data_IF_617366973625
#
_entry.id   IF_617366973625
#
_cell.length_a   1.000
_cell.length_b   1.000
_cell.length_c   1.000
_cell.angle_alpha   90.00
_cell.angle_beta   90.00
_cell.angle_gamma   90.00
#
_symmetry.space_group_name_H-M   'P 1'
#
loop_
_entity.id
_entity.type
_entity.pdbx_description
1 polymer ?
#
# COMPACT_ATOMS: atom_id res chain seq x y z
N UNK A 1 -25.01 -10.74 68.54
CA UNK A 1 -24.48 -11.61 67.45
C UNK A 1 -23.43 -11.06 66.91
N UNK A 2 -22.32 -11.62 67.20
CA UNK A 2 -21.12 -10.97 66.55
C UNK A 2 -20.37 -12.32 65.64
N UNK A 3 -20.80 -11.78 64.63
CA UNK A 3 -19.50 -13.07 63.48
C UNK A 3 -18.12 -12.51 63.21
N UNK A 4 -17.30 -13.46 63.46
CA UNK A 4 -16.07 -13.69 63.42
C UNK A 4 -15.37 -13.47 62.41
N UNK A 5 -14.18 -12.33 61.93
CA UNK A 5 -13.69 -11.75 60.81
C UNK A 5 -12.68 -13.05 60.62
N UNK A 6 -12.79 -13.32 58.88
CA UNK A 6 -12.10 -14.30 58.36
C UNK A 6 -10.26 -13.23 58.35
N UNK A 7 -9.31 -14.49 57.73
CA UNK A 7 -8.19 -13.92 57.78
C UNK A 7 -8.32 -12.82 56.46
N UNK A 8 -7.12 -11.76 56.08
CA UNK A 8 -6.88 -10.90 55.28
C UNK A 8 -6.75 -11.87 54.27
N UNK A 9 -6.53 -11.26 52.67
CA UNK A 9 -6.07 -12.04 51.63
C UNK A 9 -4.28 -11.70 51.77
N UNK A 10 -3.82 -12.59 50.67
CA UNK A 10 -2.28 -12.34 50.19
C UNK A 10 -2.41 -11.26 49.17
N UNK A 11 -1.25 -10.16 50.04
CA UNK A 11 -0.71 -9.40 48.72
C UNK A 11 -0.19 -9.46 47.18
N UNK A 12 -0.50 -8.77 46.38
CA UNK A 12 -0.81 -9.33 44.87
C UNK A 12 1.07 -9.60 44.66
N UNK A 13 0.57 -10.59 43.35
CA UNK A 13 2.69 -10.51 43.08
C UNK A 13 3.00 -9.44 41.84
N UNK A 14 4.30 -9.29 42.09
CA UNK A 14 4.48 -7.68 41.49
C UNK A 14 5.12 -8.42 39.91
N UNK A 15 3.64 -8.40 38.89
CA UNK A 15 3.82 -8.27 37.46
C UNK A 15 2.62 -8.51 37.10
N UNK A 16 1.77 -7.75 37.46
CA UNK A 16 0.85 -6.99 36.52
C UNK A 16 0.81 -6.00 36.08
N UNK A 17 1.24 -5.90 34.61
CA UNK A 17 1.26 -4.66 33.91
C UNK A 17 -0.49 -4.12 33.45
N UNK A 18 -0.59 -2.99 33.43
CA UNK A 18 -2.11 -2.48 33.28
C UNK A 18 -3.16 -3.44 31.51
N UNK A 19 -4.27 -3.11 32.24
CA UNK A 19 -4.85 -4.32 31.46
C UNK A 19 -5.19 -3.43 30.27
N UNK A 20 -5.20 -3.96 28.72
CA UNK A 20 -5.22 -3.40 27.59
C UNK A 20 -6.38 -3.45 27.25
N UNK A 21 -7.74 -2.69 27.07
CA UNK A 21 -8.92 -2.54 26.59
C UNK A 21 -9.10 -3.12 25.39
N UNK A 22 -9.82 -4.46 24.88
CA UNK A 22 -10.72 -4.95 24.23
C UNK A 22 -10.26 -5.49 22.75
N UNK A 23 -10.37 -6.92 22.71
CA UNK A 23 -10.32 -7.40 21.33
C UNK A 23 -11.09 -8.36 21.08
N UNK A 24 -12.30 -8.10 20.01
CA UNK A 24 -13.54 -8.89 20.20
C UNK A 24 -13.34 -10.29 19.96
N UNK A 25 -14.11 -11.05 20.32
CA UNK A 25 -14.36 -12.77 19.98
C UNK A 25 -13.78 -13.58 18.81
N UNK A 26 -13.32 -14.62 19.42
CA UNK A 26 -13.56 -16.07 18.60
C UNK A 26 -12.32 -16.63 17.72
N UNK A 27 -11.68 -16.87 18.60
CA UNK A 27 -11.42 -18.74 17.62
C UNK A 27 -10.66 -18.85 18.98
N UNK A 28 -10.88 -20.33 19.55
CA UNK A 28 -9.70 -20.87 20.49
C UNK A 28 -8.77 -22.05 19.95
N UNK A 29 -8.27 -21.93 19.99
CA UNK A 29 -7.03 -23.21 19.07
C UNK A 29 -7.42 -24.54 19.80
N UNK A 30 -7.39 -25.78 19.23
CA UNK A 30 -7.88 -27.03 20.29
C UNK A 30 -6.71 -27.27 21.11
N UNK A 31 -6.80 -28.30 22.11
CA UNK A 31 -5.73 -28.41 23.34
C UNK A 31 -4.75 -29.79 22.34
N UNK A 32 -4.07 -29.06 22.19
CA UNK A 32 -3.00 -30.01 21.44
C UNK A 32 -1.81 -30.63 22.66
N UNK A 33 -1.84 -31.82 22.72
CA UNK A 33 -0.72 -32.22 23.43
C UNK A 33 0.71 -31.96 23.39
N UNK A 34 1.53 -31.27 24.14
CA UNK A 34 3.09 -30.88 24.03
C UNK A 34 3.89 -32.14 23.76
N UNK A 35 4.18 -32.52 22.46
CA UNK A 35 5.28 -33.40 22.21
C UNK A 35 6.57 -33.14 23.05
N UNK A 36 7.48 -34.76 23.61
CA UNK A 36 8.28 -34.75 24.61
C UNK A 36 9.90 -34.81 23.50
N UNK A 37 10.17 -33.82 24.20
CA UNK A 37 11.85 -33.67 24.49
C UNK A 37 12.69 -33.73 22.87
N UNK A 38 12.86 -32.61 22.65
CA UNK A 38 14.43 -32.40 21.72
C UNK A 38 15.18 -31.45 22.23
N UNK A 39 16.11 -31.65 23.37
CA UNK A 39 16.90 -30.56 23.01
C UNK A 39 17.65 -30.42 22.09
N UNK A 40 18.11 -28.91 21.51
CA UNK A 40 19.43 -29.00 20.90
C UNK A 40 18.81 -27.50 20.02
N UNK A 41 20.09 -26.63 20.36
CA UNK A 41 20.52 -25.68 19.74
C UNK A 41 19.30 -24.45 19.50
N UNK A 42 18.92 -23.58 20.25
CA UNK A 42 18.71 -22.09 19.51
C UNK A 42 19.76 -21.62 18.57
N UNK A 43 18.98 -22.05 17.58
CA UNK A 43 20.23 -21.47 16.26
C UNK A 43 19.22 -20.13 15.95
N UNK A 44 20.31 -19.16 16.55
CA UNK A 44 19.43 -17.62 15.73
C UNK A 44 18.83 -17.44 14.52
N UNK A 45 17.63 -17.47 14.51
CA UNK A 45 16.68 -17.28 12.90
C UNK A 45 18.14 -16.00 12.43
N UNK A 46 18.26 -16.26 11.02
CA UNK A 46 19.24 -15.26 10.08
C UNK A 46 18.28 -13.83 9.91
N UNK A 47 18.72 -13.29 10.49
CA UNK A 47 18.17 -11.94 10.32
C UNK A 47 17.51 -11.51 9.04
N UNK A 48 16.23 -11.41 9.19
CA UNK A 48 15.73 -11.35 8.01
C UNK A 48 16.36 -9.73 6.91
N UNK A 49 16.51 -10.14 5.57
CA UNK A 49 17.50 -9.09 5.06
C UNK A 49 17.08 -7.64 5.39
N UNK A 50 16.77 -6.58 5.53
CA UNK A 50 16.38 -5.69 5.72
C UNK A 50 15.32 -4.54 4.33
N UNK A 51 15.53 -5.58 3.11
CA UNK A 51 14.48 -5.25 2.47
C UNK A 51 13.25 -6.10 2.36
N UNK A 52 12.95 -7.01 3.38
CA UNK A 52 12.19 -8.21 3.44
C UNK A 52 11.04 -7.28 4.54
N UNK A 53 10.99 -5.51 5.11
CA UNK A 53 10.50 -5.19 5.85
C UNK A 53 9.19 -4.29 5.26
N UNK A 54 9.30 -4.66 4.18
CA UNK A 54 8.09 -3.62 3.65
C UNK A 54 6.69 -4.19 3.56
N UNK A 55 6.06 -4.75 4.06
CA UNK A 55 4.81 -5.48 4.52
C UNK A 55 4.38 -5.14 5.94
N UNK A 56 3.21 -4.04 6.38
CA UNK A 56 2.16 -4.01 5.88
C UNK A 56 1.65 -2.27 6.43
N UNK A 57 1.66 -1.65 4.94
CA UNK A 57 0.14 -0.90 4.90
C UNK A 57 -1.30 -1.60 3.80
N UNK A 58 -2.30 -2.23 4.01
CA UNK A 58 -3.12 -2.67 3.61
C UNK A 58 -4.53 -1.25 4.03
N UNK A 59 -4.30 -0.12 3.79
CA UNK A 59 -5.03 1.08 3.39
C UNK A 59 -6.24 0.67 2.31
N UNK A 60 -6.76 1.51 2.47
CA UNK A 60 -8.62 1.15 1.25
C UNK A 60 -8.15 0.97 -0.22
N UNK A 61 -8.73 0.27 -0.77
CA UNK A 61 -7.92 -0.24 -1.85
C UNK A 61 -8.61 0.56 -3.20
N UNK A 62 -7.75 1.00 -4.04
CA UNK A 62 -7.96 2.32 -4.95
C UNK A 62 -8.94 1.82 -6.02
N UNK A 63 -9.43 3.00 -6.77
CA UNK A 63 -10.17 2.50 -7.57
C UNK A 63 -10.16 2.69 -9.24
N UNK A 64 -10.47 1.87 -10.09
CA UNK A 64 -10.16 1.39 -11.15
C UNK A 64 -10.81 2.55 -12.13
N UNK A 65 -9.61 3.36 -13.14
CA UNK A 65 -10.39 4.39 -13.89
C UNK A 65 -9.97 3.91 -15.73
N UNK A 66 -11.14 4.36 -16.10
CA UNK A 66 -11.00 3.57 -17.56
C UNK A 66 -10.00 4.79 -18.41
N UNK A 67 -9.36 4.61 -18.49
CA UNK A 67 -7.69 4.80 -19.51
C UNK A 67 -8.85 5.83 -20.56
N UNK A 68 -9.26 5.06 -21.67
CA UNK A 68 -9.55 5.94 -22.52
C UNK A 68 -10.55 7.62 -21.75
N UNK A 69 -11.31 7.47 -20.69
CA UNK A 69 -12.11 8.62 -20.17
C UNK A 69 -10.82 9.49 -19.58
N UNK A 70 -10.16 9.15 -18.84
CA UNK A 70 -8.80 10.19 -18.94
C UNK A 70 -8.57 10.62 -19.66
N UNK A 71 -7.91 10.06 -20.80
CA UNK A 71 -7.21 10.78 -22.08
C UNK A 71 -8.19 11.71 -22.29
N UNK A 72 -9.55 11.32 -22.45
CA UNK A 72 -10.69 12.24 -22.69
C UNK A 72 -10.92 13.88 -21.68
N UNK A 73 -11.08 13.26 -20.57
CA UNK A 73 -10.97 14.40 -19.67
C UNK A 73 -9.63 15.81 -19.91
N UNK A 74 -8.65 14.64 -20.37
CA UNK A 74 -7.34 15.26 -19.97
C UNK A 74 -7.53 16.15 -21.24
N UNK A 75 -7.70 15.79 -22.39
CA UNK A 75 -7.97 16.40 -23.33
C UNK A 75 -9.10 17.91 -23.81
N UNK A 76 -10.14 17.46 -22.52
CA UNK A 76 -11.59 18.32 -22.90
C UNK A 76 -11.35 19.44 -21.53
N UNK A 77 -10.47 19.28 -20.62
CA UNK A 77 -9.62 19.97 -19.81
C UNK A 77 -8.73 21.05 -20.42
N UNK A 78 -8.31 20.96 -21.63
CA UNK A 78 -6.50 21.15 -21.67
C UNK A 78 -5.52 20.87 -20.65
N UNK A 79 -5.73 19.55 -20.30
CA UNK A 79 -4.47 18.83 -19.82
C UNK A 79 -4.54 19.09 -17.98
N UNK A 80 -5.66 19.97 -17.61
CA UNK A 80 -5.85 20.33 -15.96
C UNK A 80 -6.37 19.18 -15.63
N UNK A 81 -7.07 18.33 -16.12
CA UNK A 81 -7.50 16.83 -15.23
C UNK A 81 -5.95 15.99 -15.43
N UNK A 82 -4.84 16.57 -15.99
CA UNK A 82 -3.43 15.39 -15.39
C UNK A 82 -2.87 15.35 -14.15
N UNK A 83 -3.13 17.10 -13.14
CA UNK A 83 -2.75 17.24 -12.14
C UNK A 83 -3.81 16.69 -11.33
N UNK A 84 -5.23 16.33 -11.30
CA UNK A 84 -6.12 16.09 -10.29
C UNK A 84 -5.46 14.29 -10.45
N UNK A 85 -5.42 13.62 -11.36
CA UNK A 85 -5.14 12.80 -11.36
C UNK A 85 -4.26 12.09 -10.63
N UNK A 86 -2.99 13.05 -10.82
CA UNK A 86 -1.91 12.87 -10.52
C UNK A 86 -1.65 13.08 -9.06
N UNK A 87 -2.64 13.83 -8.15
CA UNK A 87 -2.90 14.24 -7.08
C UNK A 87 -3.69 12.84 -6.69
N UNK A 88 -4.40 12.53 -7.31
CA UNK A 88 -5.33 10.95 -6.44
C UNK A 88 -4.47 10.14 -6.52
N UNK A 89 -4.24 9.55 -7.31
CA UNK A 89 -3.51 8.44 -8.07
C UNK A 89 -2.20 8.23 -6.91
N UNK A 90 -1.30 9.42 -6.91
CA UNK A 90 -0.20 9.17 -5.65
C UNK A 90 -1.10 9.27 -4.28
N UNK A 91 -2.12 9.77 -3.94
CA UNK A 91 -2.43 10.07 -2.74
C UNK A 91 -3.35 8.61 -2.44
N UNK A 92 -3.83 7.68 -3.57
CA UNK A 92 -4.44 6.12 -3.22
C UNK A 92 -3.35 5.44 -3.14
N UNK A 93 -2.00 5.27 -3.71
CA UNK A 93 -1.43 4.65 -3.66
C UNK A 93 -0.36 4.67 -2.14
N UNK A 94 -0.07 5.87 -1.38
CA UNK A 94 0.24 6.09 -0.57
C UNK A 94 -0.57 6.05 0.97
N UNK A 95 -1.79 5.88 0.78
CA UNK A 95 -2.55 5.49 1.63
C UNK A 95 -3.12 4.35 1.65
N UNK A 96 -2.81 3.33 0.45
CA UNK A 96 -2.63 1.95 0.43
C UNK A 96 -1.80 1.28 0.73
N UNK A 97 -0.73 1.74 0.31
CA UNK A 97 0.50 1.36 0.99
C UNK A 97 1.67 2.12 2.28
N UNK A 98 0.80 2.87 2.31
CA UNK A 98 1.88 3.69 3.17
C UNK A 98 2.85 4.62 3.13
N UNK A 99 3.41 4.28 1.96
CA UNK A 99 4.22 4.80 1.68
C UNK A 99 4.66 5.22 0.51
N UNK A 100 5.21 6.26 0.02
CA UNK A 100 5.24 6.89 -1.58
C UNK A 100 4.71 8.34 -1.28
N UNK A 101 5.05 9.25 -2.24
CA UNK A 101 5.04 10.55 -2.56
C UNK A 101 3.66 11.33 -2.09
N UNK A 102 3.01 10.66 -2.37
CA UNK A 102 1.46 11.37 -1.67
C UNK A 102 0.57 12.40 -3.04
N UNK A 103 -0.39 12.68 -2.51
CA UNK A 103 -0.84 13.24 -3.49
C UNK A 103 -0.45 14.86 -3.75
N UNK A 104 -0.35 15.64 -2.41
CA UNK A 104 -0.07 17.13 -2.14
C UNK A 104 1.37 17.37 -2.59
N UNK A 105 2.66 16.74 -2.22
CA UNK A 105 3.78 16.58 -3.10
C UNK A 105 3.50 16.00 -4.44
N UNK A 106 2.83 15.25 -4.83
CA UNK A 106 2.89 14.84 -6.63
C UNK A 106 2.58 16.05 -7.22
N UNK A 107 0.78 16.85 -6.73
CA UNK A 107 0.17 17.79 -7.38
C UNK A 107 1.66 18.91 -7.72
N UNK A 108 2.47 19.39 -6.35
CA UNK A 108 3.33 20.38 -6.32
C UNK A 108 4.39 20.13 -7.63
N UNK A 109 5.17 18.92 -7.58
CA UNK A 109 6.22 18.44 -8.59
C UNK A 109 5.42 18.08 -9.39
N UNK A 110 4.38 18.19 -9.88
CA UNK A 110 3.38 18.23 -11.21
C UNK A 110 3.51 19.43 -11.55
N UNK A 111 3.29 20.63 -11.14
CA UNK A 111 3.38 21.67 -11.31
C UNK A 111 4.53 22.88 -11.62
N UNK A 112 5.66 21.81 -10.76
CA UNK A 112 7.02 22.39 -10.77
C UNK A 112 7.99 21.91 -11.49
N UNK A 113 7.69 20.67 -11.75
CA UNK A 113 8.52 19.53 -12.32
C UNK A 113 8.02 18.59 -13.17
N UNK A 114 6.41 18.94 -13.95
CA UNK A 114 5.67 18.08 -14.96
C UNK A 114 6.07 17.06 -15.77
N UNK A 115 7.83 17.78 -16.39
CA UNK A 115 8.16 16.61 -17.35
C UNK A 115 8.50 14.98 -15.94
N UNK A 116 8.55 15.48 -14.79
CA UNK A 116 9.33 14.38 -14.30
C UNK A 116 8.06 13.45 -13.49
N UNK A 117 7.15 13.80 -13.16
CA UNK A 117 5.63 13.43 -13.04
C UNK A 117 5.44 12.22 -13.80
N UNK A 118 5.40 11.77 -14.85
CA UNK A 118 5.53 10.48 -15.22
C UNK A 118 6.29 9.24 -14.47
N UNK A 119 7.55 9.72 -14.80
CA UNK A 119 8.40 9.11 -13.45
C UNK A 119 8.00 8.04 -12.71
N UNK A 120 7.73 9.53 -11.97
CA UNK A 120 7.35 9.21 -10.56
C UNK A 120 6.25 8.25 -10.59
N UNK A 121 5.30 8.48 -11.50
CA UNK A 121 4.06 7.73 -10.98
C UNK A 121 4.54 6.26 -11.65
N UNK A 122 5.13 5.66 -12.82
CA UNK A 122 5.75 4.70 -13.15
C UNK A 122 6.61 3.97 -11.98
N UNK A 123 6.94 4.81 -11.40
CA UNK A 123 8.04 4.01 -10.62
C UNK A 123 7.16 3.59 -9.10
N UNK A 124 6.48 4.56 -9.14
CA UNK A 124 5.29 4.53 -7.48
C UNK A 124 4.60 3.29 -8.15
N UNK A 125 3.88 3.12 -9.54
CA UNK A 125 3.50 1.69 -9.62
C UNK A 125 3.75 0.15 -9.60
N UNK A 126 5.58 0.62 -10.06
CA UNK A 126 6.33 -0.48 -9.65
C UNK A 126 6.66 -1.04 -8.72
N UNK A 127 6.77 -0.01 -7.76
CA UNK A 127 7.14 -0.38 -6.28
C UNK A 127 5.99 -1.02 -5.24
N UNK A 128 4.78 -0.69 -6.11
CA UNK A 128 3.34 -1.47 -5.54
C UNK A 128 3.32 -3.18 -5.90
N UNK A 129 3.98 -3.19 -7.03
CA UNK A 129 4.20 -4.57 -7.15
C UNK A 129 5.03 -5.36 -6.45
N UNK A 130 6.51 -4.73 -6.80
CA UNK A 130 7.60 -4.99 -5.84
C UNK A 130 7.25 -5.50 -4.13
N UNK A 131 6.39 -4.39 -3.25
CA UNK A 131 6.56 -4.67 -2.11
C UNK A 131 5.39 -6.05 -1.93
N UNK A 132 4.92 -6.18 -2.81
CA UNK A 132 4.21 -7.53 -2.93
C UNK A 132 4.72 -9.15 -3.56
N UNK A 133 5.97 -8.79 -3.77
CA UNK A 133 7.17 -9.61 -4.36
C UNK A 133 6.46 -10.04 -5.17
N UNK A 134 5.82 -9.38 -6.35
CA UNK A 134 5.59 -8.93 -7.48
C UNK A 134 6.89 -8.98 -8.50
N UNK A 135 6.92 -9.29 -9.81
CA UNK A 135 7.61 -8.57 -11.13
C UNK A 135 6.72 -7.10 -10.99
N UNK A 136 7.66 -6.30 -11.23
CA UNK A 136 7.21 -4.76 -11.82
C UNK A 136 6.84 -4.48 -13.11
N UNK A 137 5.66 -4.75 -13.86
CA UNK A 137 5.57 -4.68 -14.69
C UNK A 137 5.42 -2.89 -15.19
N UNK A 138 5.54 -1.95 -14.61
CA UNK A 138 6.03 -1.14 -15.04
C UNK A 138 7.18 -0.29 -14.31
N UNK A 139 8.45 0.47 -14.60
CA UNK A 139 9.33 1.63 -13.90
C UNK A 139 9.37 2.54 -14.57
N UNK A 140 9.83 3.20 -13.67
CA UNK A 140 10.53 4.86 -14.05
C UNK A 140 10.92 5.00 -15.28
N UNK A 141 11.86 3.80 -16.22
CA UNK A 141 12.24 3.84 -18.07
C UNK A 141 10.86 3.43 -18.42
N UNK A 142 9.48 3.05 -17.83
CA UNK A 142 8.78 3.40 -18.93
C UNK A 142 7.97 4.61 -19.24
N UNK A 143 8.09 5.35 -18.54
CA UNK A 143 8.37 7.03 -18.59
C UNK A 143 9.10 7.40 -19.90
N UNK A 144 10.36 6.79 -20.32
CA UNK A 144 11.23 6.83 -21.36
C UNK A 144 10.22 7.00 -22.36
N UNK A 145 8.69 6.40 -22.65
CA UNK A 145 7.78 6.50 -23.73
C UNK A 145 7.02 8.28 -23.64
N UNK A 146 7.09 8.87 -22.55
CA UNK A 146 6.56 10.34 -22.37
C UNK A 146 7.64 11.31 -23.26
N UNK A 147 8.56 11.39 -22.65
CA UNK A 147 9.97 12.34 -23.01
C UNK A 147 10.31 12.43 -24.49
N UNK A 148 10.67 11.46 -25.08
CA UNK A 148 10.97 11.53 -26.53
C UNK A 148 9.34 11.04 -27.52
N UNK A 149 8.78 10.86 -26.89
CA UNK A 149 7.20 10.17 -27.69
C UNK A 149 6.67 11.40 -27.87
N UNK A 150 6.61 12.49 -26.45
CA UNK A 150 6.05 13.98 -26.87
C UNK A 150 6.03 14.95 -28.28
N UNK A 151 7.36 14.47 -28.84
CA UNK A 151 7.54 14.98 -29.78
C UNK A 151 6.75 13.75 -31.74
N UNK A 152 5.89 12.85 -30.77
CA UNK A 152 5.52 12.00 -31.95
C UNK A 152 3.65 12.19 -31.39
N UNK A 153 3.81 12.87 -30.01
CA UNK A 153 2.35 13.03 -29.85
C UNK A 153 1.85 11.67 -29.27
N UNK A 154 2.04 10.26 -30.06
CA UNK A 154 1.52 9.03 -29.80
C UNK A 154 2.23 8.23 -28.34
N UNK A 155 3.49 9.25 -27.78
CA UNK A 155 4.58 7.99 -26.98
C UNK A 155 3.51 8.53 -25.42
N UNK A 156 3.30 9.89 -25.26
CA UNK A 156 2.29 10.02 -24.13
C UNK A 156 1.36 9.30 -23.53
N UNK A 157 1.05 8.56 -24.54
CA UNK A 157 -0.50 7.26 -24.88
C UNK A 157 0.42 6.14 -24.39
N UNK A 158 1.30 6.14 -24.83
CA UNK A 158 1.49 4.48 -24.90
C UNK A 158 2.39 4.30 -23.69
N UNK A 159 2.87 5.19 -23.20
CA UNK A 159 3.01 5.14 -21.27
C UNK A 159 2.08 5.31 -20.36
N UNK A 160 1.08 6.28 -20.75
CA UNK A 160 0.33 6.67 -19.70
C UNK A 160 -0.79 5.32 -20.13
N UNK A 161 -0.96 4.65 -20.64
CA UNK A 161 -1.91 3.47 -21.22
C UNK A 161 -1.23 2.11 -20.27
N UNK A 162 -0.17 1.94 -20.61
CA UNK A 162 0.92 0.92 -19.99
C UNK A 162 0.55 1.18 -18.44
N UNK A 163 1.13 2.44 -18.03
CA UNK A 163 0.97 2.94 -15.97
C UNK A 163 -0.43 2.89 -15.70
N UNK A 164 -1.39 3.10 -16.44
CA UNK A 164 -2.82 3.04 -15.72
C UNK A 164 -3.49 1.61 -16.15
N UNK A 165 -3.36 1.17 -17.25
CA UNK A 165 -3.33 -0.34 -16.90
C UNK A 165 -2.64 -1.05 -15.86
N UNK A 166 -1.26 -1.45 -15.60
CA UNK A 166 -0.62 -1.84 -14.69
C UNK A 166 -1.31 -1.46 -13.12
N UNK A 167 -1.99 -0.27 -13.26
CA UNK A 167 -2.73 0.38 -11.82
C UNK A 167 -3.45 -0.30 -11.39
N UNK A 168 -4.06 -0.28 -13.13
CA UNK A 168 -6.05 -0.79 -12.72
C UNK A 168 -5.74 -2.57 -12.29
N UNK A 169 -5.36 -3.42 -13.01
CA UNK A 169 -4.82 -4.75 -13.09
C UNK A 169 -4.42 -4.64 -10.89
N UNK A 170 -2.95 -3.57 -10.53
CA UNK A 170 -3.44 -4.01 -9.42
C UNK A 170 -4.29 -3.58 -8.54
N UNK A 171 -5.59 -3.15 -9.08
CA UNK A 171 -6.55 -2.33 -7.59
C UNK A 171 -7.21 -4.27 -7.98
N UNK A 172 -7.48 -4.50 -9.44
CA UNK A 172 -7.98 -5.37 -9.60
C UNK A 172 -7.37 -6.55 -9.16
N UNK A 173 -6.45 -7.08 -9.14
CA UNK A 173 -5.59 -8.50 -8.41
C UNK A 173 -6.42 -8.01 -6.64
N UNK A 174 -6.52 -6.85 -6.11
CA UNK A 174 -6.97 -6.61 -4.57
C UNK A 174 -8.95 -6.44 -4.17
N UNK A 175 -9.35 -7.14 -5.57
CA UNK A 175 -10.84 -7.31 -5.54
C UNK A 175 -11.27 -6.18 -5.69
N UNK A 176 -11.03 -4.99 -6.27
CA UNK A 176 -12.08 -3.50 -6.72
C UNK A 176 -12.48 -4.26 -8.33
N UNK A 177 -13.92 -3.93 -8.14
CA UNK A 177 -14.56 -4.15 -9.09
C UNK A 177 -15.35 -3.23 -9.48
N UNK A 178 -15.44 -2.02 -8.82
CA UNK A 178 -15.77 -0.67 -9.41
C UNK A 178 -15.06 -0.14 -10.43
N UNK A 179 -15.36 0.32 -11.64
CA UNK A 179 -15.22 1.20 -12.30
C UNK A 179 -15.89 2.77 -11.60
N UNK A 180 -14.74 3.47 -11.43
CA UNK A 180 -15.31 4.95 -11.39
C UNK A 180 -14.90 5.66 -12.62
N UNK A 181 -15.81 6.74 -13.24
CA UNK A 181 -15.90 7.12 -13.56
C UNK A 181 -15.34 8.59 -13.65
N UNK A 182 -15.29 9.03 -12.39
CA UNK A 182 -14.36 10.00 -11.78
C UNK A 182 -14.51 10.46 -10.47
#
# INVERSE_FOLDING_TARGET
>A
MSTPQGPPPPPPSPGAGPPGEGAPYGYAPPPGFPPPGYGGYTEPMPSVPGYAQYGQPQGPVGQIRPTGMIILLFLVTFGIWGFVYYFQTHEEMKRHSGEGLGGVLALVIAIIFGLVSPFLLSNEVGQLYERRGQEKPVTALTALWFFPGIFILVGPFIWFVRTNNALNEYWQSLGQTRTTLV
#
